data_IF_108151606962
#
_entry.id   IF_108151606962
#
_cell.length_a   1.000
_cell.length_b   1.000
_cell.length_c   1.000
_cell.angle_alpha   90.00
_cell.angle_beta   90.00
_cell.angle_gamma   90.00
#
_symmetry.space_group_name_H-M   'P 1'
#
loop_
_entity.id
_entity.type
_entity.pdbx_description
1 polymer ?
#
# COMPACT_ATOMS: atom_id res chain seq x y z
N UNK A 1 -4.05 14.31 -3.26
CA UNK A 1 -5.44 13.29 -2.22
C UNK A 1 -4.34 12.75 -1.30
N UNK A 2 -3.03 11.87 -1.52
CA UNK A 2 -1.83 11.70 -0.77
C UNK A 2 -1.97 12.38 0.83
N UNK A 3 -1.38 14.02 -0.13
CA UNK A 3 -1.04 15.03 0.97
C UNK A 3 -1.94 15.45 2.61
N UNK A 4 -3.05 14.84 1.81
CA UNK A 4 -4.09 14.84 3.30
C UNK A 4 -3.64 13.59 3.91
N UNK A 5 -3.20 12.72 4.20
CA UNK A 5 -2.84 11.54 4.45
C UNK A 5 -1.65 11.67 4.97
N UNK A 6 -0.36 12.71 5.04
CA UNK A 6 0.32 13.21 5.29
C UNK A 6 0.41 13.71 6.84
N UNK A 7 -0.85 14.36 6.91
CA UNK A 7 -1.01 14.56 8.23
C UNK A 7 -1.26 13.61 9.43
N UNK A 8 -0.92 12.35 9.27
CA UNK A 8 -1.07 11.61 10.36
C UNK A 8 -0.20 10.74 10.34
N UNK A 9 0.49 10.54 11.65
CA UNK A 9 1.78 9.80 11.82
C UNK A 9 2.12 8.42 11.46
N UNK A 10 0.65 7.90 11.41
CA UNK A 10 0.33 6.38 11.24
C UNK A 10 -0.82 5.83 10.40
N UNK A 11 -0.82 5.02 9.61
CA UNK A 11 -1.59 5.15 8.38
C UNK A 11 -2.08 3.45 8.49
N UNK A 12 -3.04 2.64 8.53
CA UNK A 12 -2.98 1.61 8.76
C UNK A 12 -4.23 1.19 7.46
N UNK A 13 -3.41 0.43 6.89
CA UNK A 13 -4.04 -0.04 5.03
C UNK A 13 -4.59 -1.98 5.98
N UNK A 14 -6.10 -1.86 5.93
CA UNK A 14 -6.19 -3.26 6.27
C UNK A 14 -6.72 -4.33 4.78
N UNK A 15 -7.13 -5.10 5.21
CA UNK A 15 -7.68 -6.00 4.60
C UNK A 15 -6.85 -6.49 2.70
N UNK A 16 -6.01 -5.86 3.29
CA UNK A 16 -4.86 -6.19 1.81
C UNK A 16 -4.81 -7.33 0.96
N UNK A 17 -5.43 -7.39 -0.44
CA UNK A 17 -5.37 -8.49 -1.31
C UNK A 17 -6.41 -9.39 -1.68
N UNK A 18 -7.85 -9.19 -1.20
CA UNK A 18 -8.84 -10.17 -1.84
C UNK A 18 -9.45 -10.26 -3.05
N UNK A 19 -9.28 -8.94 -3.86
CA UNK A 19 -9.57 -8.96 -4.80
C UNK A 19 -8.31 -9.04 -6.10
N UNK A 20 -8.44 -9.40 -7.19
CA UNK A 20 -7.50 -9.37 -8.53
C UNK A 20 -7.82 -7.68 -8.80
N UNK A 21 -6.62 -7.04 -8.73
CA UNK A 21 -6.62 -5.63 -8.27
C UNK A 21 -6.33 -4.81 -9.97
N UNK A 22 -7.18 -4.00 -10.52
CA UNK A 22 -6.37 -3.30 -11.79
C UNK A 22 -5.19 -3.12 -10.95
N UNK A 23 -4.31 -3.00 -12.18
CA UNK A 23 -2.72 -2.85 -12.33
C UNK A 23 -3.04 -1.34 -11.49
N UNK A 24 -3.88 -0.56 -11.69
CA UNK A 24 -3.67 1.15 -10.99
C UNK A 24 -3.50 1.07 -9.08
N UNK A 25 -4.10 -0.13 -8.61
CA UNK A 25 -4.44 0.03 -7.39
C UNK A 25 -3.29 -0.75 -6.87
N UNK A 26 -2.35 -1.37 -7.77
CA UNK A 26 -0.38 -1.59 -7.12
C UNK A 26 0.04 -0.33 -7.44
N UNK A 27 -0.10 0.20 -8.15
CA UNK A 27 0.68 1.37 -8.61
C UNK A 27 0.63 2.69 -7.75
N UNK A 28 -1.23 2.80 -6.90
CA UNK A 28 -1.39 3.94 -6.19
C UNK A 28 -0.43 3.49 -4.68
N UNK A 29 -0.36 2.13 -4.41
CA UNK A 29 0.30 1.60 -2.86
C UNK A 29 1.88 1.75 -3.51
N UNK A 30 2.43 1.84 -4.10
CA UNK A 30 3.44 2.15 -4.20
C UNK A 30 4.16 3.50 -4.18
N UNK A 31 3.07 4.08 -4.89
CA UNK A 31 3.49 5.59 -4.47
C UNK A 31 3.18 6.09 -3.39
N UNK A 32 1.95 5.46 -2.51
CA UNK A 32 1.78 5.72 -1.14
C UNK A 32 3.13 5.23 0.29
N UNK A 33 3.52 3.86 -0.41
CA UNK A 33 4.69 3.51 0.38
C UNK A 33 6.14 4.72 -0.32
N UNK A 34 6.46 4.48 -1.40
CA UNK A 34 7.47 5.61 -1.81
C UNK A 34 7.42 7.07 -0.82
N UNK A 35 6.10 7.50 -1.28
CA UNK A 35 5.77 9.19 -0.53
C UNK A 35 6.12 8.45 1.37
N UNK A 36 5.63 7.67 1.55
CA UNK A 36 5.76 7.44 3.59
C UNK A 36 7.49 6.88 3.74
N UNK A 37 7.89 6.61 3.10
CA UNK A 37 9.21 6.17 3.15
C UNK A 37 10.30 6.98 3.74
N UNK A 38 10.36 6.63 5.30
CA UNK A 38 11.51 7.42 6.13
C UNK A 38 11.28 8.67 6.12
N UNK A 39 9.56 9.20 6.36
CA UNK A 39 9.33 10.18 6.59
C UNK A 39 8.05 9.68 7.66
N UNK A 40 6.91 8.82 7.58
CA UNK A 40 5.97 8.38 8.57
C UNK A 40 5.86 6.96 8.23
N UNK A 41 4.83 6.91 9.51
CA UNK A 41 4.80 4.89 9.79
C UNK A 41 3.39 4.74 9.02
N UNK A 42 3.84 3.59 8.72
CA UNK A 42 2.60 2.80 7.35
C UNK A 42 2.56 1.28 8.34
N UNK A 43 1.40 1.11 8.78
CA UNK A 43 1.13 -0.70 8.76
C UNK A 43 -0.33 -1.00 7.60
N UNK A 44 0.40 -2.23 7.48
CA UNK A 44 0.16 -2.77 6.32
C UNK A 44 -0.83 -4.21 7.01
N UNK A 45 -1.80 -4.76 6.71
CA UNK A 45 -2.34 -6.07 7.25
C UNK A 45 -3.03 -6.81 5.50
N UNK A 46 -2.64 -7.60 5.32
CA UNK A 46 -2.90 -8.51 4.20
C UNK A 46 -3.25 -9.66 4.59
N UNK A 47 -3.94 -10.61 3.80
CA UNK A 47 -4.48 -12.24 3.95
C UNK A 47 -2.92 -12.71 2.79
N UNK A 48 -2.44 -12.39 1.73
CA UNK A 48 -1.98 -12.61 1.28
C UNK A 48 -0.43 -12.83 2.06
N UNK A 49 0.40 -13.44 1.68
CA UNK A 49 1.88 -13.92 2.17
C UNK A 49 2.74 -12.70 1.16
N UNK A 50 3.65 -12.36 1.67
CA UNK A 50 4.52 -11.54 1.04
C UNK A 50 5.53 -11.97 -0.36
N UNK A 51 5.37 -13.59 0.04
CA UNK A 51 6.05 -14.13 -1.61
C UNK A 51 4.79 -14.35 -2.67
N UNK A 52 3.67 -13.15 -2.28
CA UNK A 52 2.05 -13.62 -3.49
C UNK A 52 2.27 -12.59 -3.88
N UNK A 53 3.27 -10.72 -3.49
CA UNK A 53 2.82 -9.70 -3.61
C UNK A 53 3.93 -9.48 -4.99
N UNK A 54 4.37 -10.19 -5.47
CA UNK A 54 4.71 -9.90 -7.11
C UNK A 54 3.16 -10.24 -8.14
N UNK A 55 1.92 -10.50 -6.97
CA UNK A 55 1.11 -10.68 -8.21
C UNK A 55 0.38 -9.41 -7.85
N UNK A 56 0.04 -8.49 -7.08
CA UNK A 56 -0.61 -7.71 -6.47
C UNK A 56 0.42 -5.91 -7.39
N UNK A 57 1.71 -6.37 -7.33
CA UNK A 57 2.60 -4.95 -7.93
C UNK A 57 2.84 -5.87 -9.97
N UNK A 58 2.34 -5.75 -10.10
CA UNK A 58 2.29 -6.16 -11.74
C UNK A 58 3.59 -5.07 -12.00
N UNK A 59 4.67 -5.61 -12.85
CA UNK A 59 5.59 -4.31 -13.48
C UNK A 59 5.04 -4.05 -14.38
#
# INVERSE_FOLDING_TARGET
>A
MLSKLDNYDCLILDDFGYTKKDETEGDLLFELICERYERRSLLITCNQPFQEWDQIFSN
#
